data_IF_167573533923
#
_entry.id   IF_167573533923
#
_cell.length_a   1.000
_cell.length_b   1.000
_cell.length_c   1.000
_cell.angle_alpha   90.00
_cell.angle_beta   90.00
_cell.angle_gamma   90.00
#
_symmetry.space_group_name_H-M   'P 1'
#
loop_
_entity.id
_entity.type
_entity.pdbx_description
1 polymer ?
#
# COMPACT_ATOMS: atom_id res chain seq x y z
N UNK A 1 9.35 8.06 -5.72
CA UNK A 1 8.10 7.19 -5.04
C UNK A 1 8.28 5.45 -4.86
N UNK A 2 8.17 5.18 -3.36
CA UNK A 2 8.36 3.75 -3.44
C UNK A 2 7.67 3.22 -2.39
N UNK A 3 7.11 1.89 -2.48
CA UNK A 3 6.25 1.16 -1.39
C UNK A 3 6.97 0.43 -0.01
N UNK A 4 6.87 0.82 0.78
CA UNK A 4 7.88 0.01 2.01
C UNK A 4 6.65 -1.40 2.49
N UNK A 5 7.07 -1.96 2.53
CA UNK A 5 6.38 -3.38 3.20
C UNK A 5 7.10 -3.25 4.65
N UNK A 6 6.38 -3.73 5.77
CA UNK A 6 6.98 -3.83 6.81
C UNK A 6 5.79 -4.47 7.80
N UNK A 7 6.30 -4.86 9.19
CA UNK A 7 5.31 -5.72 10.07
C UNK A 7 5.04 -4.80 10.91
N UNK A 8 3.92 -4.98 11.13
CA UNK A 8 3.43 -4.41 12.69
C UNK A 8 3.56 -5.03 13.77
N UNK A 9 2.56 -3.86 14.99
CA UNK A 9 2.72 -4.31 16.16
C UNK A 9 1.86 -5.70 16.66
N UNK A 10 0.93 -5.90 15.57
CA UNK A 10 -0.01 -7.36 15.78
C UNK A 10 0.38 -8.55 15.16
N UNK A 11 1.88 -8.01 14.78
CA UNK A 11 2.49 -9.25 13.81
C UNK A 11 2.15 -9.57 12.15
N UNK A 12 1.21 -8.74 11.98
CA UNK A 12 0.97 -8.42 10.63
C UNK A 12 1.51 -7.45 10.01
N UNK A 13 1.07 -7.76 8.35
CA UNK A 13 1.74 -7.29 7.25
C UNK A 13 1.46 -5.82 6.64
N UNK A 14 2.03 -4.88 6.49
CA UNK A 14 0.83 -3.61 5.95
C UNK A 14 1.69 -3.16 4.71
N UNK A 15 1.65 -2.03 3.81
CA UNK A 15 2.49 -1.34 3.29
C UNK A 15 1.93 0.03 2.96
N UNK A 16 2.93 1.14 3.10
CA UNK A 16 2.70 2.27 2.82
C UNK A 16 3.71 2.73 1.67
N UNK A 17 2.73 3.67 0.49
CA UNK A 17 3.19 4.35 -0.43
C UNK A 17 3.81 5.71 -0.13
N UNK A 18 4.90 6.11 -0.68
CA UNK A 18 5.85 7.40 -0.40
C UNK A 18 5.89 8.17 -1.64
N UNK A 19 5.95 9.30 -1.19
CA UNK A 19 6.12 9.93 -2.78
C UNK A 19 7.56 10.10 -2.76
N UNK A 20 8.00 10.84 -3.65
CA UNK A 20 9.37 11.41 -4.15
C UNK A 20 10.02 12.54 -2.75
N UNK A 21 9.68 12.72 -2.41
CA UNK A 21 9.36 13.91 -1.44
C UNK A 21 9.65 12.84 0.16
N UNK A 22 9.77 12.18 0.41
CA UNK A 22 9.13 11.59 1.51
C UNK A 22 8.02 10.70 2.46
N UNK A 23 7.21 12.09 1.70
CA UNK A 23 5.73 12.12 2.22
C UNK A 23 4.75 10.72 1.90
N UNK A 24 4.54 10.46 2.95
CA UNK A 24 3.35 8.86 3.32
C UNK A 24 1.84 9.63 2.45
N UNK A 25 1.84 8.71 1.05
CA UNK A 25 0.32 9.53 0.47
C UNK A 25 -0.54 8.34 0.81
N UNK A 26 -0.46 6.98 1.33
CA UNK A 26 -1.48 6.25 1.91
C UNK A 26 -0.88 4.74 2.49
N UNK A 27 -1.93 4.47 3.42
CA UNK A 27 -1.03 3.34 4.17
C UNK A 27 -2.27 2.11 4.32
N UNK A 28 -1.68 0.76 4.14
CA UNK A 28 -3.04 -0.48 3.44
C UNK A 28 -3.19 -0.71 4.76
N UNK A 29 -4.20 -1.61 4.94
CA UNK A 29 -5.05 -2.22 6.12
C UNK A 29 -3.94 -3.31 6.16
N UNK A 30 -3.90 -4.02 7.29
CA UNK A 30 -3.44 -5.43 7.74
C UNK A 30 -3.37 -6.91 6.99
N UNK A 31 -2.22 -7.23 6.85
CA UNK A 31 -3.00 -8.75 6.15
C UNK A 31 -1.96 -9.52 6.99
N UNK A 32 -2.53 -10.80 7.42
CA UNK A 32 -1.65 -11.76 8.15
C UNK A 32 -0.98 -12.18 7.12
N UNK A 33 -0.48 -12.34 5.98
CA UNK A 33 0.70 -13.28 5.26
C UNK A 33 1.06 -12.31 4.76
N UNK A 34 2.77 -12.22 4.40
CA UNK A 34 3.72 -11.29 3.41
C UNK A 34 3.10 -11.13 2.21
N UNK A 35 2.93 -12.52 1.77
CA UNK A 35 2.52 -12.56 0.40
C UNK A 35 1.65 -12.03 -0.40
N UNK A 36 0.37 -11.77 0.88
CA UNK A 36 -0.52 -11.47 0.29
C UNK A 36 -0.60 -9.71 0.39
N UNK A 37 0.00 -9.16 1.26
CA UNK A 37 0.55 -7.74 1.55
C UNK A 37 1.31 -7.65 0.10
N UNK A 38 2.33 -8.09 -0.43
CA UNK A 38 3.23 -7.87 -2.37
C UNK A 38 1.71 -7.73 -3.06
N UNK A 39 0.71 -9.26 -3.22
CA UNK A 39 -0.34 -8.47 -3.87
C UNK A 39 -1.23 -7.66 -3.54
N UNK A 40 -1.25 -7.29 -2.65
CA UNK A 40 -1.63 -5.62 -2.41
C UNK A 40 -1.11 -4.81 -3.07
N UNK A 41 -0.10 -4.66 -2.95
CA UNK A 41 0.88 -3.53 -3.55
C UNK A 41 1.12 -3.85 -5.17
N UNK A 42 0.75 -4.75 -5.56
CA UNK A 42 0.64 -4.98 -6.96
C UNK A 42 -0.64 -4.93 -7.43
N UNK A 43 -1.65 -5.03 -6.78
CA UNK A 43 -3.42 -4.54 -6.93
C UNK A 43 -3.01 -2.93 -7.12
N UNK A 44 -2.83 -2.16 -6.46
CA UNK A 44 -2.57 -0.90 -6.28
C UNK A 44 -1.60 -0.19 -7.66
N UNK A 45 -0.81 -1.33 -7.90
CA UNK A 45 0.13 -0.47 -9.18
C UNK A 45 -0.29 -0.55 -10.25
N UNK A 46 -1.79 -1.68 -10.52
CA UNK A 46 -2.33 -2.11 -11.51
C UNK A 46 -3.46 -1.25 -12.01
N UNK A 47 -3.84 -0.74 -10.56
CA UNK A 47 -5.42 -0.29 -10.74
C UNK A 47 -5.25 1.13 -10.41
N UNK A 48 -4.07 2.11 -9.92
CA UNK A 48 -4.52 3.28 -10.04
C UNK A 48 -4.38 4.13 -10.51
N UNK A 49 -3.52 3.87 -11.37
CA UNK A 49 -3.26 4.65 -12.95
C UNK A 49 -4.49 4.94 -12.97
N UNK A 50 -5.31 4.20 -14.03
CA UNK A 50 -6.88 4.10 -14.36
C UNK A 50 -8.10 4.41 -13.64
N UNK A 51 -7.57 4.55 -11.74
CA UNK A 51 -8.76 5.01 -10.96
C UNK A 51 -9.14 6.41 -11.00
N UNK A 52 -10.33 6.04 -11.14
CA UNK A 52 -11.34 7.63 -11.91
C UNK A 52 -11.78 8.09 -10.16
N UNK A 53 -11.77 9.53 -10.17
CA UNK A 53 -11.92 10.35 -8.78
C UNK A 53 -13.59 10.66 -8.81
N UNK A 54 -13.85 9.95 -7.94
CA UNK A 54 -15.21 9.77 -7.83
C UNK A 54 -15.84 11.07 -6.00
N UNK A 55 -16.25 12.35 -6.38
CA UNK A 55 -15.97 13.16 -5.39
C UNK A 55 -17.93 12.75 -4.63
N UNK A 56 -17.92 12.57 -3.14
CA UNK A 56 -19.14 11.48 -3.05
C UNK A 56 -19.62 12.99 -1.84
#
# INVERSE_FOLDING_TARGET
PKFELYEDKGGGFRFRLKARNGEIIGVSESYTAKINCLHGIESVKKNALDAEIVEE
#
